data_IF_382424211424
#
_entry.id   IF_382424211424
#
_cell.length_a   1.000
_cell.length_b   1.000
_cell.length_c   1.000
_cell.angle_alpha   90.00
_cell.angle_beta   90.00
_cell.angle_gamma   90.00
#
_symmetry.space_group_name_H-M   'P 1'
#
loop_
_entity.id
_entity.type
_entity.pdbx_description
1 polymer ?
#
# COMPACT_ATOMS: atom_id res chain seq x y z
N UNK A 1 -20.18 -4.75 3.70
CA UNK A 1 -20.51 -3.05 3.73
C UNK A 1 -21.51 -3.56 2.18
N UNK A 2 -22.40 -2.42 2.06
CA UNK A 2 -23.93 -2.83 0.93
C UNK A 2 -23.45 -1.47 0.02
N UNK A 3 -24.13 -1.32 -1.32
CA UNK A 3 -23.81 -0.44 -2.23
C UNK A 3 -25.08 -0.68 -2.21
N UNK A 4 -25.70 1.17 -2.51
CA UNK A 4 -27.12 1.61 -3.23
C UNK A 4 -26.98 2.21 -3.80
N UNK A 5 -28.01 2.28 -4.57
CA UNK A 5 -27.82 3.76 -5.55
C UNK A 5 -28.32 5.10 -5.48
N UNK A 6 -29.34 5.02 -4.33
CA UNK A 6 -29.82 6.30 -3.66
C UNK A 6 -29.88 5.82 -1.96
N UNK A 7 -29.84 7.12 -1.35
CA UNK A 7 -30.06 7.45 0.14
C UNK A 7 -30.92 6.40 0.50
N UNK A 8 -32.39 6.68 -0.18
CA UNK A 8 -33.39 6.29 0.65
C UNK A 8 -33.32 4.72 0.22
N UNK A 9 -32.33 3.66 -0.81
CA UNK A 9 -32.25 2.49 -0.64
C UNK A 9 -31.08 2.22 0.31
N UNK A 10 -30.33 2.92 0.44
CA UNK A 10 -29.22 2.84 1.82
C UNK A 10 -30.01 2.64 3.18
N UNK A 11 -30.99 3.42 3.33
CA UNK A 11 -31.94 3.50 4.49
C UNK A 11 -32.81 2.17 5.23
N UNK A 12 -33.29 2.44 3.82
CA UNK A 12 -34.35 0.55 3.06
C UNK A 12 -33.38 -0.83 4.09
N UNK A 13 -31.86 -0.52 3.22
CA UNK A 13 -31.05 -1.83 3.64
C UNK A 13 -29.90 -1.74 5.13
N UNK A 14 -30.32 -0.38 5.82
CA UNK A 14 -29.86 -0.25 7.42
C UNK A 14 -30.88 -1.04 8.05
N UNK A 15 -31.87 -0.56 7.75
CA UNK A 15 -33.39 -1.07 8.52
C UNK A 15 -33.57 -2.70 8.30
N UNK A 16 -33.41 -3.07 7.43
CA UNK A 16 -33.08 -4.42 7.14
C UNK A 16 -31.83 -5.41 7.73
N UNK A 17 -30.94 -4.40 7.73
CA UNK A 17 -29.62 -5.32 8.46
C UNK A 17 -29.49 -4.79 9.71
N UNK A 18 -30.65 -3.66 10.49
CA UNK A 18 -30.87 -3.54 12.07
C UNK A 18 -32.25 -5.20 12.35
N UNK A 19 -32.73 -5.50 11.79
CA UNK A 19 -33.59 -6.94 11.86
C UNK A 19 -33.01 -7.69 12.13
N UNK A 20 -32.09 -8.03 10.98
CA UNK A 20 -31.32 -9.34 11.05
C UNK A 20 -30.62 -9.03 11.76
N UNK A 21 -29.64 -8.44 12.56
CA UNK A 21 -29.05 -8.58 13.39
C UNK A 21 -29.68 -8.74 14.84
N UNK A 22 -30.77 -7.81 15.22
CA UNK A 22 -31.69 -8.80 15.98
C UNK A 22 -32.04 -10.21 15.85
N UNK A 23 -32.50 -10.59 15.01
CA UNK A 23 -32.23 -11.65 15.03
C UNK A 23 -31.44 -12.77 15.10
N UNK A 24 -30.39 -12.51 14.82
CA UNK A 24 -29.00 -13.10 15.16
C UNK A 24 -28.33 -12.70 17.00
N UNK A 25 -29.42 -12.29 17.28
CA UNK A 25 -28.74 -11.44 18.62
C UNK A 25 -27.13 -10.80 18.85
N UNK A 26 -26.95 -10.07 18.00
CA UNK A 26 -25.36 -9.18 17.60
C UNK A 26 -26.64 -8.08 17.29
N UNK A 27 -25.31 -7.10 17.83
CA UNK A 27 -25.17 -5.70 18.08
C UNK A 27 -24.77 -5.15 17.61
N UNK A 28 -24.83 -3.94 16.52
CA UNK A 28 -24.21 -2.87 15.97
C UNK A 28 -23.66 -1.95 16.28
N UNK A 29 -22.34 -1.76 16.51
CA UNK A 29 -21.86 -0.80 16.85
C UNK A 29 -21.92 0.61 16.23
N UNK A 30 -22.49 1.64 16.90
CA UNK A 30 -22.88 2.78 16.31
C UNK A 30 -21.89 3.79 15.43
N UNK A 31 -20.93 3.94 16.19
CA UNK A 31 -19.46 4.19 15.94
C UNK A 31 -19.02 4.14 14.27
N UNK A 32 -18.74 2.59 14.60
CA UNK A 32 -18.50 1.67 12.78
C UNK A 32 -19.34 1.69 11.63
N UNK A 33 -20.97 1.65 11.97
CA UNK A 33 -21.68 1.56 11.13
C UNK A 33 -22.56 2.77 10.59
N UNK A 34 -22.28 3.37 9.46
CA UNK A 34 -22.48 4.49 9.12
C UNK A 34 -23.25 4.55 7.42
N UNK A 35 -23.91 5.53 6.85
CA UNK A 35 -24.19 5.76 5.51
C UNK A 35 -23.46 6.65 5.21
N UNK A 36 -22.57 6.39 4.51
CA UNK A 36 -21.56 7.47 3.44
C UNK A 36 -22.27 7.37 2.11
N UNK A 37 -22.15 8.72 1.75
CA UNK A 37 -22.59 9.48 0.31
C UNK A 37 -20.83 9.31 -0.14
N UNK A 38 -20.74 8.65 -0.86
CA UNK A 38 -19.09 8.43 -1.81
C UNK A 38 -19.13 9.64 -2.66
N UNK A 39 -20.47 10.25 -3.05
CA UNK A 39 -20.29 11.57 -4.04
C UNK A 39 -19.26 12.60 -3.24
N UNK A 40 -19.92 12.95 -2.07
CA UNK A 40 -19.27 13.56 -0.95
C UNK A 40 -18.18 13.64 -0.37
N UNK A 41 -18.18 12.32 0.29
CA UNK A 41 -17.25 11.71 1.22
C UNK A 41 -16.58 10.34 1.14
N UNK A 42 -14.81 10.51 1.55
CA UNK A 42 -14.54 9.10 1.34
C UNK A 42 -14.51 8.05 2.51
N UNK A 43 -14.33 7.08 2.35
CA UNK A 43 -14.33 5.88 3.53
C UNK A 43 -13.09 5.03 3.65
N UNK A 44 -13.04 4.36 4.55
CA UNK A 44 -11.80 3.44 4.41
C UNK A 44 -12.46 2.03 5.36
N UNK A 45 -12.21 1.32 4.45
CA UNK A 45 -13.13 -0.23 4.86
C UNK A 45 -12.10 -1.22 3.94
N UNK A 46 -11.82 -2.60 5.26
CA UNK A 46 -11.00 -3.53 5.01
C UNK A 46 -9.69 -2.70 4.18
N UNK A 47 -9.31 -1.99 4.61
CA UNK A 47 -7.99 -1.06 4.53
C UNK A 47 -8.04 -0.34 2.88
N UNK A 48 -8.73 -0.44 2.34
CA UNK A 48 -8.88 0.43 1.18
C UNK A 48 -9.19 1.67 1.50
N UNK A 49 -9.62 2.38 0.68
CA UNK A 49 -10.08 3.58 0.81
C UNK A 49 -10.97 3.84 -0.46
N UNK A 50 -11.99 4.18 -0.29
CA UNK A 50 -13.17 4.11 -1.26
C UNK A 50 -13.38 5.81 -1.32
N UNK A 51 -13.24 6.18 -2.95
CA UNK A 51 -13.50 7.80 -2.50
C UNK A 51 -13.67 7.70 -4.58
N UNK A 52 -14.93 8.86 -4.55
CA UNK A 52 -14.81 9.29 -6.30
C UNK A 52 -14.16 10.21 -6.50
N UNK A 53 -13.28 9.89 -7.42
CA UNK A 53 -12.32 11.49 -8.02
C UNK A 53 -12.25 11.68 -9.24
N UNK A 54 -11.82 13.20 -9.88
CA UNK A 54 -11.98 12.90 -11.51
C UNK A 54 -13.30 13.00 -11.98
N UNK A 55 -13.13 14.02 -13.03
CA UNK A 55 -13.89 14.04 -13.82
C UNK A 55 -13.41 13.25 -15.29
N UNK A 56 -14.14 11.93 -16.15
CA UNK A 56 -13.83 11.75 -17.31
C UNK A 56 -14.13 12.66 -18.40
N UNK A 57 -13.38 12.09 -19.26
CA UNK A 57 -14.11 13.22 -20.11
C UNK A 57 -15.32 13.70 -20.61
N UNK A 58 -16.31 12.96 -20.00
CA UNK A 58 -17.63 12.97 -20.28
C UNK A 58 -18.43 13.30 -18.92
N UNK A 59 -17.73 14.22 -18.22
CA UNK A 59 -17.91 14.99 -16.68
C UNK A 59 -18.33 13.89 -15.55
N UNK A 60 -18.43 12.86 -15.91
CA UNK A 60 -18.53 11.14 -14.78
C UNK A 60 -17.36 11.48 -13.82
N UNK A 61 -18.03 10.92 -12.16
CA UNK A 61 -16.66 10.75 -11.66
C UNK A 61 -16.55 9.28 -11.33
N UNK A 62 -15.59 9.16 -11.47
CA UNK A 62 -15.26 7.70 -11.36
C UNK A 62 -15.06 6.74 -9.60
N UNK A 63 -15.64 5.55 -9.01
CA UNK A 63 -15.06 5.26 -8.45
C UNK A 63 -13.92 4.85 -7.91
N UNK A 64 -12.85 4.94 -7.19
CA UNK A 64 -11.64 4.60 -6.84
C UNK A 64 -11.50 3.94 -5.83
N UNK A 65 -10.99 2.86 -5.50
CA UNK A 65 -10.55 1.93 -4.73
C UNK A 65 -8.70 1.61 -4.12
N UNK A 66 -8.17 2.54 -3.31
CA UNK A 66 -6.78 2.72 -3.18
C UNK A 66 -5.95 2.33 -1.96
N UNK A 67 -5.09 1.48 -1.48
CA UNK A 67 -4.64 1.67 -0.02
C UNK A 67 -4.75 2.47 0.66
N UNK A 68 -5.35 2.81 1.99
CA UNK A 68 -5.98 3.65 2.90
C UNK A 68 -4.13 4.24 3.28
N UNK A 69 -4.50 5.46 3.91
CA UNK A 69 -3.42 6.10 4.84
C UNK A 69 -2.88 5.31 5.85
N UNK A 70 -4.11 4.25 6.61
CA UNK A 70 -3.15 3.75 7.48
C UNK A 70 -2.85 2.56 7.06
N UNK A 71 -2.91 1.66 5.83
CA UNK A 71 -2.52 0.59 5.35
C UNK A 71 -1.39 0.88 4.82
N UNK A 72 -0.95 1.94 4.12
CA UNK A 72 0.11 2.45 4.09
C UNK A 72 1.30 2.78 4.96
N UNK A 73 0.81 3.61 6.13
CA UNK A 73 1.55 3.28 7.15
C UNK A 73 2.19 2.35 7.96
N UNK A 74 0.71 1.41 7.96
CA UNK A 74 1.73 -0.21 8.52
C UNK A 74 2.76 -0.68 8.03
N UNK A 75 2.63 -1.28 6.42
CA UNK A 75 3.15 -1.76 5.82
C UNK A 75 4.54 -1.07 5.77
N UNK A 76 4.60 0.46 5.48
CA UNK A 76 6.20 1.16 5.72
C UNK A 76 6.79 1.33 6.82
N UNK A 77 6.19 0.53 8.13
CA UNK A 77 6.84 0.63 9.30
C UNK A 77 6.76 -0.72 9.70
N UNK A 78 6.39 -1.71 8.97
CA UNK A 78 6.96 -3.29 9.00
C UNK A 78 8.11 -3.23 8.01
N UNK A 79 8.23 -2.52 6.66
CA UNK A 79 9.90 -2.20 6.46
C UNK A 79 10.67 -1.51 6.57
N UNK A 80 10.19 -0.39 7.42
CA UNK A 80 11.16 0.13 8.69
C UNK A 80 11.25 -0.37 9.48
N UNK A 81 10.88 -1.56 10.41
CA UNK A 81 11.19 -2.58 11.75
C UNK A 81 12.65 -3.57 10.64
N UNK A 82 11.88 -3.97 9.31
CA UNK A 82 13.00 -5.13 9.06
C UNK A 82 14.32 -4.09 8.65
N UNK A 83 14.14 -3.05 7.80
CA UNK A 83 15.76 -2.01 7.24
C UNK A 83 16.45 -1.51 8.35
N UNK A 84 15.91 -1.83 9.86
CA UNK A 84 16.65 -0.66 10.78
C UNK A 84 17.58 -0.76 11.19
N UNK A 85 18.43 0.07 11.93
CA UNK A 85 19.50 0.15 12.29
C UNK A 85 19.75 -1.37 12.96
N UNK A 86 19.26 -2.06 14.52
CA UNK A 86 19.03 -2.90 15.24
C UNK A 86 19.30 -4.56 14.57
N UNK A 87 18.77 -4.44 13.70
CA UNK A 87 19.04 -5.87 12.44
C UNK A 87 20.83 -5.52 11.72
N UNK A 88 21.61 -4.30 12.40
CA UNK A 88 22.72 -4.22 11.45
C UNK A 88 23.57 -5.61 11.22
N UNK A 89 23.17 -6.36 12.06
CA UNK A 89 24.20 -7.97 11.85
C UNK A 89 23.59 -8.36 10.56
N UNK A 90 22.48 -8.65 10.15
CA UNK A 90 21.80 -9.28 9.64
C UNK A 90 22.59 -8.30 7.56
N UNK A 91 22.58 -9.42 6.58
CA UNK A 91 22.97 -8.41 5.48
C UNK A 91 21.91 -8.17 5.08
N UNK A 92 22.23 -7.98 3.67
CA UNK A 92 21.22 -7.32 2.48
C UNK A 92 20.56 -8.41 2.05
N UNK A 93 20.99 -9.51 1.56
CA UNK A 93 20.58 -10.68 1.40
C UNK A 93 18.93 -11.38 2.32
N UNK A 94 19.23 -11.46 3.49
CA UNK A 94 18.45 -11.46 4.52
C UNK A 94 17.38 -10.70 4.79
N UNK A 95 17.51 -9.37 4.38
CA UNK A 95 16.48 -8.44 4.59
C UNK A 95 15.77 -8.95 2.97
N UNK A 96 16.17 -8.90 1.94
CA UNK A 96 15.40 -9.38 0.81
C UNK A 96 14.55 -10.44 1.06
N UNK A 97 15.30 -11.59 1.79
CA UNK A 97 14.00 -12.52 1.94
C UNK A 97 13.17 -11.94 2.92
N UNK A 98 13.53 -11.73 3.77
CA UNK A 98 12.46 -10.73 4.75
C UNK A 98 11.35 -10.21 3.99
N UNK A 99 11.71 -9.09 3.42
CA UNK A 99 10.77 -8.28 2.50
C UNK A 99 10.10 -8.74 1.29
N UNK A 100 10.42 -9.56 0.78
CA UNK A 100 9.51 -10.28 -0.29
C UNK A 100 8.23 -10.71 0.07
N UNK A 101 8.05 -11.58 1.52
CA UNK A 101 6.82 -12.04 1.33
C UNK A 101 5.94 -11.15 1.93
N UNK A 102 6.66 -10.27 2.54
CA UNK A 102 5.68 -8.76 2.99
C UNK A 102 5.46 -8.02 1.60
N UNK A 103 6.09 -7.95 0.73
CA UNK A 103 5.82 -7.21 -0.65
C UNK A 103 4.70 -7.82 -1.43
N UNK A 104 4.62 -9.26 -1.58
CA UNK A 104 4.19 -10.47 -2.08
C UNK A 104 2.10 -10.37 -1.38
N UNK A 105 2.45 -10.32 -0.21
CA UNK A 105 1.35 -10.47 0.79
C UNK A 105 0.51 -8.96 0.48
N UNK A 106 0.91 -7.98 0.42
CA UNK A 106 0.63 -6.58 0.24
C UNK A 106 0.27 -6.23 -1.08
N UNK A 107 1.37 -6.95 -2.36
CA UNK A 107 1.02 -6.87 -3.46
C UNK A 107 -0.52 -6.95 -3.72
N UNK A 108 -0.35 -8.81 -3.30
CA UNK A 108 -1.68 -9.86 -3.80
C UNK A 108 -2.89 -9.15 -3.26
N UNK A 109 -3.07 -8.78 -2.10
CA UNK A 109 -4.30 -8.06 -0.93
C UNK A 109 -4.54 -7.08 -1.90
N UNK A 110 -3.75 -5.52 -2.37
CA UNK A 110 -3.85 -4.58 -2.92
C UNK A 110 -4.20 -4.65 -4.85
N UNK A 111 -3.69 -5.75 -5.31
CA UNK A 111 -3.61 -5.40 -6.87
C UNK A 111 -4.96 -5.08 -7.42
N UNK A 112 -6.14 -5.57 -7.13
CA UNK A 112 -7.30 -5.36 -7.64
C UNK A 112 -7.83 -3.78 -7.32
N UNK A 113 -6.99 -3.23 -6.27
CA UNK A 113 -7.61 -1.42 -6.61
C UNK A 113 -6.85 -0.88 -7.29
N UNK A 114 -6.70 0.46 -7.55
CA UNK A 114 -6.18 1.63 -8.02
C UNK A 114 -5.21 1.71 -7.53
N UNK A 115 -3.95 0.81 -7.25
CA UNK A 115 -2.98 0.78 -6.30
C UNK A 115 -1.66 1.42 -6.98
N UNK A 116 -1.34 1.39 -8.30
CA UNK A 116 -0.16 1.64 -9.01
C UNK A 116 0.68 3.14 -8.59
N UNK A 117 -0.07 3.92 -8.38
CA UNK A 117 0.33 4.95 -7.47
C UNK A 117 1.36 4.74 -6.39
N UNK A 118 0.26 3.91 -5.45
CA UNK A 118 1.15 3.85 -3.99
C UNK A 118 1.66 2.50 -4.04
N UNK A 119 2.05 1.64 -5.04
CA UNK A 119 3.09 0.74 -5.21
C UNK A 119 4.30 0.84 -5.29
N UNK A 120 4.17 2.19 -6.66
CA UNK A 120 5.54 3.05 -7.09
C UNK A 120 6.26 3.61 -5.87
N UNK A 121 5.26 4.23 -5.02
CA UNK A 121 6.27 5.08 -3.71
C UNK A 121 6.12 4.00 -2.33
N UNK A 122 5.55 3.15 -2.23
CA UNK A 122 6.31 1.92 -1.40
C UNK A 122 7.58 1.57 -2.28
N UNK A 123 7.41 0.94 -3.45
CA UNK A 123 9.06 0.56 -4.45
C UNK A 123 10.28 1.55 -3.61
N UNK A 124 9.78 2.89 -4.41
CA UNK A 124 10.77 3.73 -3.71
C UNK A 124 11.18 4.29 -2.48
N UNK A 125 10.45 3.91 -1.63
CA UNK A 125 10.48 4.06 -0.09
C UNK A 125 11.65 2.43 0.07
N UNK A 126 11.08 1.36 0.08
CA UNK A 126 11.93 0.35 0.28
C UNK A 126 13.66 0.48 -0.30
N UNK A 127 13.32 0.93 -1.84
CA UNK A 127 14.86 1.13 -2.50
C UNK A 127 15.31 2.08 -1.73
N UNK A 128 15.02 3.73 -0.99
CA UNK A 128 15.71 4.44 0.11
C UNK A 128 15.79 3.80 1.25
N UNK A 129 14.72 2.98 1.70
CA UNK A 129 15.74 2.02 3.20
C UNK A 129 16.98 1.21 2.99
N UNK A 130 17.14 0.47 1.55
CA UNK A 130 18.13 0.06 1.41
C UNK A 130 19.47 0.53 1.31
N UNK A 131 19.08 1.56 0.40
CA UNK A 131 20.16 2.62 0.01
C UNK A 131 21.11 3.34 1.11
N UNK A 132 20.11 4.05 1.91
CA UNK A 132 20.73 4.58 3.10
C UNK A 132 21.34 3.90 4.14
N UNK A 133 20.85 2.05 4.35
CA UNK A 133 21.66 0.88 4.74
C UNK A 133 23.34 1.21 4.29
N UNK A 134 23.34 0.94 3.01
CA UNK A 134 24.89 0.73 2.42
C UNK A 134 25.64 2.13 2.28
N UNK A 135 24.60 3.13 2.12
CA UNK A 135 25.05 4.40 2.21
C UNK A 135 25.99 5.02 3.76
N UNK A 136 25.02 5.06 4.90
CA UNK A 136 25.81 5.17 6.06
C UNK A 136 27.04 4.17 6.35
N UNK A 137 27.06 2.85 6.11
CA UNK A 137 27.86 2.07 6.68
C UNK A 137 29.21 2.82 5.85
N UNK A 138 28.94 3.17 4.72
CA UNK A 138 30.32 3.72 3.99
C UNK A 138 30.69 5.18 4.00
N UNK A 139 30.79 5.86 5.58
CA UNK A 139 30.74 6.91 5.84
C UNK A 139 31.87 7.64 4.91
N UNK A 140 32.23 7.80 3.56
CA UNK A 140 33.43 7.99 2.81
C UNK A 140 32.29 8.88 1.31
N UNK A 141 32.15 10.38 1.79
CA UNK A 141 31.50 11.22 0.16
C UNK A 141 32.67 10.90 -0.43
N UNK A 142 33.67 10.50 -0.72
CA UNK A 142 34.21 10.38 -2.10
C UNK A 142 34.22 10.10 -3.38
N UNK A 143 33.57 8.74 -2.57
CA UNK A 143 32.99 7.36 -3.61
C UNK A 143 31.85 7.35 -3.68
N UNK A 144 30.65 8.45 -3.74
CA UNK A 144 29.34 7.87 -3.37
C UNK A 144 28.22 7.71 -4.69
N UNK A 145 29.15 7.90 -5.72
CA UNK A 145 28.90 7.57 -7.41
C UNK A 145 28.82 6.07 -7.57
N UNK A 146 30.34 5.58 -7.53
CA UNK A 146 31.13 4.35 -7.79
C UNK A 146 29.67 3.55 -6.27
N UNK A 147 29.72 4.04 -5.33
CA UNK A 147 28.66 3.13 -4.44
C UNK A 147 27.15 2.64 -4.83
N UNK A 148 26.65 3.94 -5.00
CA UNK A 148 25.60 4.44 -5.80
C UNK A 148 25.22 2.89 -7.10
N UNK A 149 26.67 3.19 -8.37
CA UNK A 149 26.02 1.81 -9.08
C UNK A 149 26.57 0.68 -8.68
N UNK A 150 27.35 0.33 -7.98
CA UNK A 150 27.09 -1.06 -7.24
C UNK A 150 25.94 -1.70 -6.63
N UNK A 151 25.46 -0.55 -5.69
CA UNK A 151 23.97 -0.83 -5.22
C UNK A 151 22.99 -0.77 -6.48
N UNK A 152 23.09 0.02 -7.40
CA UNK A 152 22.02 -0.50 -8.31
C UNK A 152 21.80 -1.61 -8.83
N UNK A 153 23.29 -2.07 -9.25
CA UNK A 153 23.50 -3.41 -10.13
C UNK A 153 23.20 -4.55 -8.63
N UNK A 154 23.56 -4.55 -7.68
CA UNK A 154 22.99 -5.22 -6.73
C UNK A 154 21.46 -5.37 -6.61
N UNK A 155 21.01 -4.17 -6.27
CA UNK A 155 19.28 -4.26 -6.26
C UNK A 155 18.51 -4.65 -7.39
N UNK A 156 19.13 -5.23 -8.78
CA UNK A 156 18.81 -5.23 -9.81
C UNK A 156 19.15 -6.95 -9.89
N UNK A 157 19.74 -7.15 -9.44
CA UNK A 157 20.12 -9.07 -9.20
C UNK A 157 19.99 -9.46 -7.75
N UNK A 158 19.33 -8.74 -6.85
CA UNK A 158 19.55 -9.29 -5.69
C UNK A 158 17.79 -10.34 -5.44
N UNK A 159 17.26 -9.82 -6.57
CA UNK A 159 16.23 -11.15 -6.33
C UNK A 159 14.62 -10.30 -5.74
N UNK A 160 15.14 -9.01 -5.10
CA UNK A 160 14.36 -8.46 -4.68
C UNK A 160 12.87 -8.65 -5.29
N UNK A 161 11.64 -8.59 -4.54
CA UNK A 161 10.25 -8.32 -5.72
C UNK A 161 9.86 -6.90 -5.21
N UNK A 162 8.80 -6.53 -6.29
CA UNK A 162 8.44 -5.29 -6.44
C UNK A 162 6.74 -5.07 -6.17
N UNK A 163 6.12 -3.97 -5.61
CA UNK A 163 4.87 -3.85 -5.44
C UNK A 163 4.19 -3.55 -6.74
N UNK A 164 4.88 -2.74 -7.43
CA UNK A 164 4.58 -2.55 -9.08
C UNK A 164 5.29 -3.01 -9.80
N UNK A 165 4.68 -3.98 -10.47
CA UNK A 165 5.60 -5.17 -11.15
C UNK A 165 6.16 -4.76 -12.61
N UNK A 166 6.09 -3.61 -13.12
CA UNK A 166 6.80 -3.12 -14.28
C UNK A 166 8.08 -2.09 -13.75
N UNK A 167 8.00 -2.09 -12.38
CA UNK A 167 9.31 -1.37 -12.20
C UNK A 167 10.58 -2.02 -11.67
N UNK A 168 10.22 -3.71 -11.80
CA UNK A 168 11.49 -3.69 -12.41
C UNK A 168 12.11 -3.61 -13.96
N UNK A 169 11.94 -3.59 -14.70
CA UNK A 169 12.10 -2.69 -15.75
C UNK A 169 13.14 -1.61 -15.80
N UNK A 170 12.19 -0.70 -14.72
CA UNK A 170 12.71 0.77 -14.16
C UNK A 170 14.52 0.77 -13.44
N UNK A 171 14.44 -0.53 -12.78
CA UNK A 171 15.90 -0.63 -12.19
C UNK A 171 17.26 -1.60 -12.93
N UNK A 172 16.39 -2.24 -13.89
CA UNK A 172 17.33 -3.24 -14.38
C UNK A 172 17.59 -2.62 -16.10
N UNK A 173 16.87 -1.45 -16.34
CA UNK A 173 17.36 -1.07 -17.47
C UNK A 173 18.43 0.01 -18.20
N UNK A 174 18.66 0.46 -17.00
CA UNK A 174 19.97 1.73 -16.52
C UNK A 174 21.52 0.86 -16.23
N UNK A 175 21.67 -0.40 -17.60
CA UNK A 175 22.96 -1.00 -17.31
C UNK A 175 23.05 -0.73 -19.25
#
# INVERSE_FOLDING_TARGET
MIVCRTRKDAELAFEHLKRIMTKLKLTLNPQKTKIVDMNKESFDFLGFRYQKFGKTKCGRKLPYMMPSKKAMKKVKDAIRVITCRKSAYEGLEQKVEKLNPLIRGWRNYFQHGNSTRRFKQLDEYVWMRLWRRVYYRRKQKKYREHVLYGFRKWYATSGIEYFYYLNKKRYVAVF
#
